data_IF_810873359891
#
_entry.id   IF_810873359891
#
_cell.length_a   1.000
_cell.length_b   1.000
_cell.length_c   1.000
_cell.angle_alpha   90.00
_cell.angle_beta   90.00
_cell.angle_gamma   90.00
#
_symmetry.space_group_name_H-M   'P 1'
#
loop_
_entity.id
_entity.type
_entity.pdbx_description
1 polymer ?
#
# COMPACT_ATOMS: atom_id res chain seq x y z
N UNK A 1 10.90 3.84 19.61
CA UNK A 1 10.74 2.65 19.77
C UNK A 1 10.27 1.41 18.41
N UNK A 2 10.59 0.44 18.84
CA UNK A 2 9.94 -0.53 17.84
C UNK A 2 8.98 -1.03 17.77
N UNK A 3 7.72 -0.90 16.86
CA UNK A 3 6.36 -0.62 16.33
C UNK A 3 6.46 -2.14 17.17
N UNK A 4 5.33 -2.58 17.90
CA UNK A 4 4.89 -3.63 18.71
C UNK A 4 3.52 -4.01 17.62
N UNK A 5 3.95 -4.55 16.04
CA UNK A 5 3.06 -4.93 15.10
C UNK A 5 3.04 -6.19 14.56
N UNK A 6 2.46 -6.98 14.94
CA UNK A 6 2.65 -8.88 14.20
C UNK A 6 3.43 -8.84 12.77
N UNK A 7 2.71 -7.69 12.06
CA UNK A 7 3.21 -7.83 11.06
C UNK A 7 4.17 -6.64 10.75
N UNK A 8 4.46 -5.89 11.43
CA UNK A 8 6.25 -4.86 11.33
C UNK A 8 6.73 -6.24 11.50
N UNK A 9 7.14 -7.27 12.62
CA UNK A 9 8.24 -8.44 12.76
C UNK A 9 7.76 -9.68 12.02
N UNK A 10 7.02 -9.36 11.48
CA UNK A 10 6.91 -10.56 10.01
C UNK A 10 8.00 -9.63 8.87
N UNK A 11 7.59 -8.40 8.53
CA UNK A 11 8.12 -7.79 7.39
C UNK A 11 9.88 -7.51 7.48
N UNK A 12 10.10 -7.65 9.05
CA UNK A 12 11.56 -6.70 9.69
C UNK A 12 12.21 -8.75 9.11
N UNK A 13 11.56 -9.64 9.51
CA UNK A 13 12.00 -10.94 9.81
C UNK A 13 12.64 -11.19 8.42
N UNK A 14 11.49 -11.19 7.26
CA UNK A 14 11.05 -11.51 6.07
C UNK A 14 12.19 -10.81 5.26
N UNK A 15 12.38 -9.31 5.32
CA UNK A 15 13.71 -8.33 4.82
C UNK A 15 15.40 -8.77 5.20
N UNK A 16 15.32 -9.76 5.97
CA UNK A 16 16.67 -10.47 5.58
C UNK A 16 16.89 -11.55 5.10
N UNK A 17 15.58 -12.23 4.02
CA UNK A 17 16.16 -13.45 3.14
C UNK A 17 16.56 -12.06 2.16
N UNK A 18 16.59 -13.12 0.43
CA UNK A 18 17.29 -12.54 -0.42
C UNK A 18 16.13 -12.06 -0.53
N UNK A 19 16.44 -11.01 -1.26
CA UNK A 19 14.86 -9.86 -2.21
C UNK A 19 14.13 -10.58 -2.94
N UNK A 20 14.15 -11.64 -3.74
CA UNK A 20 13.51 -12.57 -4.34
C UNK A 20 12.61 -12.96 -3.34
N UNK A 21 13.02 -13.66 -2.41
CA UNK A 21 11.86 -14.83 -1.35
C UNK A 21 11.45 -13.73 -0.78
N UNK A 22 11.93 -12.75 -0.34
CA UNK A 22 11.53 -11.55 0.89
C UNK A 22 9.47 -11.17 -0.17
N UNK A 23 9.80 -10.96 -1.59
CA UNK A 23 9.14 -10.40 -2.48
C UNK A 23 7.89 -11.08 -2.30
N UNK A 24 8.40 -12.75 -2.51
CA UNK A 24 7.25 -13.33 -3.00
C UNK A 24 6.69 -13.89 -1.22
N UNK A 25 7.38 -13.76 -0.42
CA UNK A 25 6.31 -14.25 0.80
C UNK A 25 5.79 -12.60 1.50
N UNK A 26 6.25 -11.64 1.34
CA UNK A 26 5.28 -10.48 1.70
C UNK A 26 4.04 -10.33 0.36
N UNK A 27 4.17 -11.03 -0.50
CA UNK A 27 2.90 -10.67 -1.77
C UNK A 27 2.31 -12.07 -1.24
N UNK A 28 2.28 -12.71 -0.90
CA UNK A 28 1.79 -14.13 -0.78
C UNK A 28 1.00 -13.56 0.53
N UNK A 29 1.51 -13.31 1.53
CA UNK A 29 0.96 -12.97 2.95
C UNK A 29 -0.29 -11.80 2.26
N UNK A 30 0.39 -10.72 1.72
CA UNK A 30 -0.53 -9.79 1.35
C UNK A 30 -1.92 -10.33 0.83
N UNK A 31 -1.43 -10.54 -0.51
CA UNK A 31 -2.79 -11.22 -1.05
C UNK A 31 -3.45 -12.27 -0.51
N UNK A 32 -3.15 -12.53 0.32
CA UNK A 32 -4.18 -13.51 1.13
C UNK A 32 -5.42 -12.98 1.97
N UNK A 33 -4.13 -12.17 3.51
CA UNK A 33 -5.01 -11.35 3.69
C UNK A 33 -6.06 -10.76 2.92
N UNK A 34 -5.71 -9.71 2.26
CA UNK A 34 -6.87 -8.73 1.19
C UNK A 34 -7.00 -9.56 0.07
N UNK A 35 -8.16 -9.84 0.35
CA UNK A 35 -8.48 -10.77 -0.94
C UNK A 35 -8.56 -9.97 -2.41
N UNK A 36 -9.63 -9.14 -2.44
CA UNK A 36 -9.64 -7.56 -3.44
C UNK A 36 -7.87 -8.20 -3.79
N UNK A 37 -7.08 -7.93 -3.35
CA UNK A 37 -5.66 -7.70 -3.81
C UNK A 37 -5.31 -8.49 -4.67
N UNK A 38 -5.24 -9.75 -4.30
CA UNK A 38 -5.23 -11.26 -4.16
C UNK A 38 -5.98 -11.48 -5.53
N UNK A 39 -7.20 -11.08 -5.58
CA UNK A 39 -7.65 -11.39 -7.32
C UNK A 39 -7.20 -10.19 -7.89
N UNK A 40 -6.76 -8.99 -8.03
CA UNK A 40 -6.26 -8.24 -9.21
C UNK A 40 -4.69 -8.56 -8.97
N UNK A 41 -4.21 -9.30 -8.09
CA UNK A 41 -2.77 -10.16 -8.23
C UNK A 41 -1.57 -8.83 -7.88
N UNK A 42 -2.00 -7.67 -7.12
CA UNK A 42 -1.25 -6.90 -6.73
C UNK A 42 0.46 -7.32 -6.21
N UNK A 43 1.09 -6.69 -6.46
CA UNK A 43 2.22 -7.24 -5.77
C UNK A 43 3.49 -6.30 -5.04
N UNK A 44 3.72 -7.04 -3.70
CA UNK A 44 4.84 -5.91 -3.04
C UNK A 44 6.14 -6.25 -3.63
N UNK A 45 6.68 -4.75 -4.01
CA UNK A 45 8.09 -5.09 -5.11
C UNK A 45 9.26 -4.93 -3.41
N UNK A 46 8.71 -3.60 -3.12
CA UNK A 46 10.08 -3.98 -1.45
C UNK A 46 9.09 -2.81 -0.85
N UNK A 47 9.75 -3.26 0.51
CA UNK A 47 9.43 -2.20 1.61
C UNK A 47 10.63 -2.15 2.93
N UNK A 48 10.79 -0.94 3.59
CA UNK A 48 11.98 -0.73 4.18
C UNK A 48 11.06 -0.14 5.72
N UNK A 49 10.02 -0.50 5.38
CA UNK A 49 9.22 0.04 7.07
C UNK A 49 9.13 1.57 6.86
N UNK A 50 9.76 2.20 6.43
CA UNK A 50 8.41 3.87 6.03
C UNK A 50 8.44 3.69 4.63
N UNK A 51 9.06 3.16 3.62
CA UNK A 51 8.32 3.23 2.48
C UNK A 51 7.69 1.96 1.51
N UNK A 52 6.55 1.51 1.33
CA UNK A 52 6.75 0.75 0.15
C UNK A 52 6.74 0.61 -1.34
N UNK A 53 6.62 0.17 -2.12
CA UNK A 53 6.32 -0.37 -3.36
C UNK A 53 5.79 -1.11 -3.25
N UNK A 54 4.25 -0.73 -4.21
CA UNK A 54 3.70 -1.97 -4.96
C UNK A 54 3.78 -1.53 -6.25
N UNK A 55 2.63 -3.26 -6.73
CA UNK A 55 2.81 -2.82 -8.76
C UNK A 55 1.86 -3.56 -8.71
N UNK A 56 1.04 -3.01 -10.05
CA UNK A 56 0.00 -3.72 -10.60
C UNK A 56 0.03 -4.50 -11.77
N UNK A 57 0.65 -5.39 -12.76
CA UNK A 57 0.81 -5.55 -14.05
C UNK A 57 -1.17 -5.86 -15.18
N UNK A 58 -0.54 -4.67 -16.31
CA UNK A 58 -1.71 -4.63 -17.04
C UNK A 58 -1.67 -6.10 -17.84
N UNK A 59 -2.79 -6.88 -17.23
CA UNK A 59 -3.30 -7.97 -17.44
C UNK A 59 -5.11 -7.76 -17.91
N UNK A 60 -5.24 -8.86 -18.47
CA UNK A 60 -7.08 -8.74 -19.00
C UNK A 60 -7.66 -8.37 -17.32
N UNK A 61 -7.37 -9.25 -16.37
CA UNK A 61 -8.51 -9.17 -15.22
C UNK A 61 -8.52 -8.14 -14.82
N UNK A 62 -7.67 -6.92 -14.82
CA UNK A 62 -7.42 -5.18 -14.79
C UNK A 62 -7.16 -4.08 -15.34
N UNK A 63 -7.75 -4.72 -16.47
CA UNK A 63 -7.71 -3.85 -17.84
C UNK A 63 -9.41 -3.37 -17.76
N UNK A 64 -9.57 -2.13 -18.37
CA UNK A 64 -10.67 -1.15 -18.88
C UNK A 64 -10.99 -1.72 -20.46
N UNK A 65 -12.04 -0.84 -20.76
CA UNK A 65 -12.55 -1.37 -22.80
C UNK A 65 -11.30 -0.59 -22.97
N UNK A 66 -10.69 0.32 -23.01
CA UNK A 66 -9.41 0.64 -23.83
C UNK A 66 -7.87 -0.11 -23.85
N UNK A 67 -8.27 -1.18 -22.47
CA UNK A 67 -6.85 -2.10 -22.40
C UNK A 67 -5.77 -1.44 -21.66
N UNK A 68 -6.33 -0.48 -20.93
CA UNK A 68 -5.35 -0.45 -19.92
C UNK A 68 -5.38 -0.50 -18.87
N UNK A 69 -4.17 -0.38 -17.36
CA UNK A 69 -5.48 -0.58 -16.48
C UNK A 69 -6.19 0.17 -15.79
N UNK A 70 -7.75 -0.10 -15.30
CA UNK A 70 -8.78 -0.22 -14.82
C UNK A 70 -8.62 1.46 -13.81
N UNK A 71 -9.17 2.41 -13.94
CA UNK A 71 -9.45 3.15 -12.86
C UNK A 71 -9.60 2.63 -11.21
N UNK A 72 -10.33 1.63 -10.93
CA UNK A 72 -10.74 1.26 -10.01
C UNK A 72 -9.39 0.15 -9.27
N UNK A 73 -8.66 -0.49 -10.56
CA UNK A 73 -7.61 -1.15 -10.07
C UNK A 73 -6.28 -0.46 -9.90
N UNK A 74 -6.43 0.94 -10.29
CA UNK A 74 -5.18 2.47 -9.82
C UNK A 74 -5.69 2.52 -8.39
N UNK A 75 -7.04 3.06 -7.91
CA UNK A 75 -7.29 2.60 -6.58
C UNK A 75 -7.03 2.35 -5.71
N UNK A 76 -7.19 0.75 -6.16
CA UNK A 76 -6.92 -0.32 -5.18
C UNK A 76 -5.51 -0.78 -4.86
N UNK A 77 -4.81 -0.24 -5.81
CA UNK A 77 -3.16 -0.22 -5.61
C UNK A 77 -2.63 1.11 -5.05
N UNK A 78 -3.06 2.03 -4.75
CA UNK A 78 -2.93 3.22 -4.24
C UNK A 78 -3.25 2.76 -2.95
N UNK A 79 -4.75 2.34 -2.41
CA UNK A 79 -5.19 2.11 -0.91
C UNK A 79 -4.13 0.97 -0.42
N UNK A 80 -4.31 0.13 -1.13
CA UNK A 80 -3.35 -1.60 -0.77
C UNK A 80 -1.75 -0.43 -0.26
N UNK A 81 -1.15 0.19 -0.62
CA UNK A 81 0.12 0.52 -0.59
C UNK A 81 0.21 1.26 0.54
N UNK A 82 -1.22 2.26 0.57
CA UNK A 82 -0.87 3.20 1.77
C UNK A 82 -1.62 2.59 3.56
N UNK A 83 -2.50 1.67 2.96
CA UNK A 83 -3.04 1.01 4.00
C UNK A 83 -1.92 -0.25 4.00
N UNK A 84 -1.22 -1.07 3.39
CA UNK A 84 -0.07 -1.42 3.76
C UNK A 84 1.07 -0.45 5.21
N UNK A 85 1.35 0.40 4.47
CA UNK A 85 2.57 1.05 5.08
C UNK A 85 2.30 1.23 6.66
N UNK A 86 0.91 1.91 6.36
CA UNK A 86 -0.06 2.45 7.82
C UNK A 86 0.10 0.86 8.85
N UNK A 87 -0.52 -0.24 8.33
CA UNK A 87 -0.72 -0.52 8.99
C UNK A 87 0.65 -1.84 9.24
N UNK A 88 1.43 -2.05 8.88
CA UNK A 88 2.93 -2.01 9.37
C UNK A 88 3.52 -1.51 10.63
N UNK A 89 3.29 -0.21 10.22
CA UNK A 89 3.48 0.87 11.68
C UNK A 89 2.80 1.17 12.88
N UNK A 90 1.17 0.45 12.34
CA UNK A 90 -0.02 0.64 13.71
C UNK A 90 0.48 -0.27 14.68
N UNK A 91 0.54 0.24 15.91
CA UNK A 91 0.52 -1.07 17.29
C UNK A 91 -0.84 -2.13 17.10
N UNK A 92 -0.63 -3.30 17.28
CA UNK A 92 -1.09 -4.62 17.36
C UNK A 92 -2.73 -4.12 17.74
N UNK A 93 -2.69 -3.70 19.08
CA UNK A 93 -4.12 -3.08 19.79
C UNK A 93 -5.09 -1.98 19.18
N UNK A 94 -4.40 -1.46 17.73
CA UNK A 94 -5.06 -0.76 17.01
C UNK A 94 -5.89 -1.17 15.55
N UNK A 95 -6.76 -0.69 14.70
CA UNK A 95 -7.57 -0.71 13.55
C UNK A 95 -7.47 0.38 12.71
N UNK A 96 -6.32 -0.09 11.50
CA UNK A 96 -6.44 0.44 10.61
C UNK A 96 -8.13 0.52 9.41
N UNK A 97 -7.92 2.09 9.20
CA UNK A 97 -9.33 2.17 8.38
C UNK A 97 -9.42 3.02 7.54
N UNK A 98 -9.45 3.00 6.36
CA UNK A 98 -9.34 4.52 5.46
C UNK A 98 -10.86 4.92 5.28
N UNK A 99 -10.33 6.52 5.56
CA UNK A 99 -11.43 7.40 6.03
C UNK A 99 -11.58 8.13 4.94
N UNK A 100 -10.78 8.56 4.15
CA UNK A 100 -11.27 9.11 2.86
C UNK A 100 -10.00 9.11 1.17
N UNK A 101 -10.52 9.05 0.02
CA UNK A 101 -9.91 8.84 -0.85
C UNK A 101 -10.27 9.55 -1.68
N UNK A 102 -9.33 10.79 -2.18
CA UNK A 102 -9.54 11.77 -2.85
C UNK A 102 -8.45 11.26 -4.16
N UNK A 103 -9.37 10.56 -5.61
CA UNK A 103 -8.34 10.67 -6.82
C UNK A 103 -8.70 11.33 -7.97
N UNK A 104 -7.56 11.91 -8.40
CA UNK A 104 -8.19 12.66 -9.47
C UNK A 104 -7.31 12.44 -10.91
N UNK A 105 -8.06 11.93 -11.68
CA UNK A 105 -6.91 10.84 -12.97
C UNK A 105 -6.24 12.07 -14.01
N UNK A 106 -5.55 12.76 -13.99
CA UNK A 106 -5.29 13.41 -14.76
C UNK A 106 -4.83 12.83 -16.26
N UNK A 107 -3.97 11.89 -16.55
CA UNK A 107 -3.57 11.44 -17.50
C UNK A 107 -4.20 9.54 -17.75
N UNK A 108 -4.56 9.35 -19.55
CA UNK A 108 -4.19 8.25 -19.55
C UNK A 108 -2.93 6.80 -19.28
N UNK A 109 -3.29 6.20 -18.67
CA UNK A 109 -1.93 5.28 -17.77
C UNK A 109 -1.60 4.34 -19.85
N UNK A 110 -0.23 3.98 -19.42
CA UNK A 110 0.37 2.78 -20.70
C UNK A 110 1.20 1.79 -19.81
N UNK A 111 1.16 0.67 -19.53
CA UNK A 111 1.86 -0.65 -19.19
C UNK A 111 1.43 -0.76 -17.51
N UNK A 112 2.21 -1.51 -16.52
CA UNK A 112 2.09 -1.67 -15.52
C UNK A 112 1.86 -0.36 -15.01
N UNK A 113 1.30 -0.23 -13.50
CA UNK A 113 1.11 0.80 -12.36
C UNK A 113 2.16 0.62 -11.36
N UNK A 114 2.48 1.13 -10.90
CA UNK A 114 3.50 1.68 -10.05
C UNK A 114 3.19 2.05 -8.85
N UNK A 115 2.80 1.70 -7.23
CA UNK A 115 2.58 2.75 -6.64
C UNK A 115 3.86 3.21 -5.20
N UNK A 116 4.09 3.84 -4.98
CA UNK A 116 5.15 4.32 -4.16
C UNK A 116 4.50 4.87 -2.62
N UNK A 117 4.44 4.48 -1.42
CA UNK A 117 3.57 5.22 -0.25
C UNK A 117 4.75 5.36 0.44
N UNK A 118 4.62 6.47 1.83
CA UNK A 118 5.59 6.73 2.58
C UNK A 118 4.91 7.31 3.90
N UNK A 119 5.43 7.03 5.16
CA UNK A 119 5.33 7.72 6.03
C UNK A 119 6.44 8.67 6.51
N UNK A 120 6.26 9.43 7.38
CA UNK A 120 7.31 10.89 7.96
C UNK A 120 7.55 9.96 9.38
N UNK A 121 8.55 9.90 10.22
CA UNK A 121 9.13 9.76 11.34
C UNK A 121 8.04 10.17 12.75
N UNK A 122 7.94 11.68 12.59
CA UNK A 122 6.72 11.87 13.29
C UNK A 122 5.07 11.42 12.62
N UNK A 123 4.82 11.03 11.74
CA UNK A 123 3.75 10.59 11.23
C UNK A 123 3.70 9.06 12.42
N UNK A 124 4.82 8.17 11.70
CA UNK A 124 4.73 6.33 12.39
C UNK A 124 4.76 7.02 14.41
N UNK A 125 5.73 8.01 14.75
CA UNK A 125 5.11 8.15 16.11
C UNK A 125 4.02 8.52 16.90
N UNK A 126 3.33 9.50 16.20
CA UNK A 126 1.98 10.31 16.18
C UNK A 126 1.10 8.59 16.57
N UNK A 127 1.14 7.56 15.51
CA UNK A 127 0.51 6.40 14.99
C UNK A 127 0.44 5.48 16.48
N UNK A 128 1.69 5.63 16.93
CA UNK A 128 2.45 5.11 18.23
C UNK A 128 1.61 5.36 19.54
N UNK A 129 1.99 6.58 19.63
CA UNK A 129 1.24 7.45 20.89
C UNK A 129 -0.19 7.52 21.22
N UNK A 130 -0.53 7.92 20.17
CA UNK A 130 -2.53 8.39 20.21
C UNK A 130 -3.04 7.06 20.06
N UNK A 131 -4.19 6.97 20.74
CA UNK A 131 -5.16 5.46 20.96
C UNK A 131 -6.13 5.61 19.49
N UNK A 132 -6.48 6.88 18.90
CA UNK A 132 -7.54 7.13 18.05
C UNK A 132 -6.72 8.18 17.09
N UNK A 133 -6.57 8.74 16.04
CA UNK A 133 -6.17 9.55 15.03
C UNK A 133 -6.63 9.16 13.42
N UNK A 134 -6.11 10.50 12.91
CA UNK A 134 -5.71 10.38 11.11
C UNK A 134 -4.30 10.61 10.74
N UNK A 135 -4.16 10.14 10.07
CA UNK A 135 -3.09 10.38 9.11
C UNK A 135 -3.22 10.63 7.57
N UNK A 136 -2.69 11.46 7.01
CA UNK A 136 -2.49 11.86 5.24
C UNK A 136 -1.26 10.72 5.03
N UNK A 137 -0.95 10.09 4.14
CA UNK A 137 -0.17 9.07 3.54
C UNK A 137 -0.20 9.54 2.06
N UNK A 138 1.37 9.57 2.35
CA UNK A 138 2.00 10.52 0.54
C UNK A 138 1.78 8.64 -0.01
N UNK A 139 1.64 9.25 -1.47
CA UNK A 139 1.59 8.01 -2.72
C UNK A 139 1.89 8.66 -3.57
N UNK A 140 2.71 7.71 -4.24
CA UNK A 140 3.55 8.46 -6.15
C UNK A 140 2.36 7.17 -6.65
N UNK A 141 1.77 7.70 -7.50
CA UNK A 141 1.37 6.84 -8.59
C UNK A 141 2.09 7.42 -10.27
N UNK A 142 3.09 6.18 -10.59
CA UNK A 142 3.79 6.07 -11.53
C UNK A 142 3.03 5.00 -12.92
N UNK A 143 2.97 4.73 -14.38
CA UNK A 143 2.78 3.71 -15.40
C UNK A 143 4.26 3.48 -15.59
N UNK A 144 3.99 2.52 -16.83
CA UNK A 144 4.98 2.11 -17.18
C UNK A 144 5.95 2.82 -18.45
N UNK A 145 5.81 3.79 -18.59
CA UNK A 145 6.74 4.87 -19.20
C UNK A 145 6.85 6.43 -18.36
N UNK A 146 6.75 6.07 -17.33
CA UNK A 146 6.75 6.93 -16.15
C UNK A 146 5.92 8.23 -15.66
N UNK A 147 4.76 7.92 -16.81
CA UNK A 147 3.70 8.74 -16.13
C UNK A 147 3.33 9.35 -15.19
N UNK A 148 2.51 10.11 -14.41
CA UNK A 148 1.66 10.16 -13.74
C UNK A 148 0.21 10.06 -14.01
N UNK A 149 -0.34 8.73 -13.66
CA UNK A 149 -1.99 8.81 -14.36
C UNK A 149 -2.91 9.35 -13.38
N UNK A 150 -2.49 8.91 -12.08
CA UNK A 150 -3.36 9.22 -10.81
C UNK A 150 -2.77 10.31 -9.96
N UNK A 151 -3.51 11.09 -9.30
CA UNK A 151 -2.98 12.13 -8.31
C UNK A 151 -3.99 11.22 -7.29
N UNK A 152 -3.39 10.96 -5.97
CA UNK A 152 -4.11 10.47 -4.94
C UNK A 152 -3.52 10.88 -3.51
N UNK A 153 -4.73 11.19 -2.72
CA UNK A 153 -4.80 12.11 -1.12
C UNK A 153 -5.69 10.86 -0.52
N UNK A 154 -4.37 9.90 0.07
CA UNK A 154 -5.32 8.88 1.04
C UNK A 154 -5.19 9.21 2.91
N UNK A 155 -6.12 9.08 3.27
CA UNK A 155 -6.35 9.34 4.38
C UNK A 155 -7.13 8.42 5.23
N UNK A 156 -6.25 7.78 6.46
CA UNK A 156 -6.01 6.78 6.89
C UNK A 156 -6.61 7.06 8.45
N UNK A 157 -7.47 6.78 9.10
CA UNK A 157 -7.67 6.40 10.36
C UNK A 157 -7.31 5.24 11.52
N UNK A 158 -7.34 5.14 12.34
CA UNK A 158 -7.21 4.12 13.17
C UNK A 158 -7.70 4.36 14.67
N UNK A 159 -8.07 3.37 15.43
CA UNK A 159 -8.91 3.17 16.74
C UNK A 159 -8.69 1.83 17.27
N UNK A 160 -8.34 2.05 18.79
CA UNK A 160 -8.72 0.75 19.10
C UNK A 160 -9.14 -0.40 18.98
N UNK A 161 -8.12 -1.30 18.80
CA UNK A 161 -9.25 -2.72 18.90
C UNK A 161 -10.04 -3.27 20.11
N UNK A 162 -11.53 -3.43 19.83
CA UNK A 162 -12.54 -4.01 20.99
C UNK A 162 -11.67 -5.25 21.37
#
# INVERSE_FOLDING_TARGET
>A
MPVNSPLRKFVDKVNQYPSWLSRFLMTRLFRHLVKLAGTAKVDIVHTDGKTVTFKIKNRRKVRNHIGTVHAASMALLAESATGFIVGINLPANKLPLIKNMNLNYVKRSQGDITAVASLTDEQITLMQQQDKGEVSVKVTITDGVGIVPLEAEMIWAWIPKK
#
